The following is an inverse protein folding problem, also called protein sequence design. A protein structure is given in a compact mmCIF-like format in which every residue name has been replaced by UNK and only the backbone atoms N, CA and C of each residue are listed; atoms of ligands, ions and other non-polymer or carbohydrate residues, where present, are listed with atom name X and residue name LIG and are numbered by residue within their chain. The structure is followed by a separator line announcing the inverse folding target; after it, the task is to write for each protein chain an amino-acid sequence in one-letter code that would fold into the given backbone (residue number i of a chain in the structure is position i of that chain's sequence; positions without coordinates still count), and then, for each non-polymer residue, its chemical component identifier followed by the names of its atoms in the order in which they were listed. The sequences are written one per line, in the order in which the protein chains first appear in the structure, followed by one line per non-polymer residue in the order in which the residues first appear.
data_IF_697498035850
#
_entry.id   IF_697498035850
#
_cell.length_a   1.000
_cell.length_b   1.000
_cell.length_c   1.000
_cell.angle_alpha   90.00
_cell.angle_beta   90.00
_cell.angle_gamma   90.00
#
_symmetry.space_group_name_H-M   'P 1'
#
loop_
_entity.id
_entity.type
_entity.pdbx_description
1 polymer ?
#
# COMPACT_ATOMS: atom_id res chain seq x y z
N UNK A 1 -57.02 -34.06 56.84
CA UNK A 1 -57.77 -32.55 56.15
C UNK A 1 -56.69 -31.62 56.32
N UNK A 2 -56.67 -30.55 55.51
CA UNK A 2 -55.81 -29.55 55.34
C UNK A 2 -54.51 -29.18 54.81
N UNK A 3 -53.69 -28.47 54.53
CA UNK A 3 -54.16 -28.12 52.63
C UNK A 3 -52.89 -27.38 52.39
N UNK A 4 -53.01 -27.70 50.66
CA UNK A 4 -51.43 -27.04 50.01
C UNK A 4 -51.49 -25.57 49.97
N UNK A 5 -50.58 -24.95 49.87
CA UNK A 5 -50.68 -23.42 49.75
C UNK A 5 -50.44 -23.40 47.71
N UNK A 6 -51.13 -23.11 47.23
CA UNK A 6 -51.42 -22.30 45.90
C UNK A 6 -50.34 -21.72 45.76
N UNK A 7 -49.78 -22.35 43.81
CA UNK A 7 -49.19 -21.84 42.91
C UNK A 7 -49.27 -20.07 43.25
N UNK A 8 -48.19 -19.27 43.03
CA UNK A 8 -48.16 -18.01 42.30
C UNK A 8 -47.61 -18.11 40.99
N UNK A 9 -48.07 -17.87 39.76
CA UNK A 9 -48.08 -17.23 38.66
C UNK A 9 -47.44 -16.18 39.00
N UNK A 10 -45.85 -16.47 38.42
CA UNK A 10 -45.44 -15.00 38.12
C UNK A 10 -45.24 -14.90 36.53
N UNK A 11 -46.33 -14.13 36.06
CA UNK A 11 -46.67 -13.77 34.80
C UNK A 11 -44.89 -12.81 34.59
N UNK A 12 -44.17 -13.55 33.71
CA UNK A 12 -43.35 -12.95 33.02
C UNK A 12 -43.63 -11.87 31.91
N UNK A 13 -43.48 -10.84 32.71
CA UNK A 13 -43.71 -9.53 31.24
C UNK A 13 -42.82 -9.75 30.19
N UNK A 14 -43.53 -10.13 28.69
CA UNK A 14 -42.28 -10.53 27.33
C UNK A 14 -42.47 -9.48 27.46
N UNK A 15 -40.80 -7.94 27.93
CA UNK A 15 -40.25 -7.44 27.16
C UNK A 15 -40.45 -7.32 25.80
N UNK A 16 -40.74 -6.71 24.90
CA UNK A 16 -40.62 -6.21 23.26
C UNK A 16 -39.73 -5.62 22.92
N UNK A 17 -37.81 -6.16 23.22
CA UNK A 17 -36.91 -5.60 22.55
C UNK A 17 -36.96 -5.79 20.95
N UNK A 18 -38.00 -3.93 20.73
CA UNK A 18 -38.15 -3.71 19.44
C UNK A 18 -36.64 -3.57 18.90
N UNK A 19 -35.63 -4.15 18.49
CA UNK A 19 -34.77 -3.62 18.18
C UNK A 19 -34.81 -3.40 16.81
N UNK A 20 -34.84 -2.29 16.58
CA UNK A 20 -34.69 -0.90 15.14
C UNK A 20 -33.53 -1.35 15.05
N UNK A 21 -33.34 -2.10 13.91
CA UNK A 21 -31.78 -2.62 13.00
C UNK A 21 -31.84 -1.23 11.91
N UNK A 22 -31.57 -0.38 12.11
CA UNK A 22 -31.29 0.91 11.24
C UNK A 22 -29.41 0.73 10.98
N UNK A 23 -30.01 0.34 9.55
CA UNK A 23 -28.64 0.34 8.84
C UNK A 23 -27.56 1.52 9.06
N UNK A 24 -26.30 1.00 9.40
CA UNK A 24 -25.36 2.12 9.55
C UNK A 24 -24.90 3.25 8.71
N UNK A 25 -25.07 4.15 9.20
CA UNK A 25 -25.01 5.25 7.88
C UNK A 25 -23.41 5.26 7.58
N UNK A 26 -23.48 5.33 6.30
CA UNK A 26 -22.50 5.58 5.16
C UNK A 26 -21.85 6.51 4.65
N UNK A 27 -20.57 6.77 5.36
CA UNK A 27 -19.62 7.97 5.22
C UNK A 27 -18.79 7.68 3.87
N UNK A 28 -18.22 8.57 3.20
CA UNK A 28 -17.79 9.37 2.04
C UNK A 28 -16.52 9.59 2.86
N UNK A 29 -14.85 8.05 2.51
CA UNK A 29 -13.72 9.13 3.35
C UNK A 29 -12.93 8.53 1.91
N UNK A 30 -11.67 9.02 1.99
CA UNK A 30 -10.49 8.58 0.81
C UNK A 30 -10.17 6.98 1.24
N UNK A 31 -9.66 6.34 0.20
CA UNK A 31 -8.65 5.10 0.76
C UNK A 31 -7.50 5.25 1.18
N UNK A 32 -7.69 4.56 2.37
CA UNK A 32 -6.30 4.76 2.97
C UNK A 32 -5.09 4.08 2.51
N UNK A 33 -5.33 3.76 1.16
CA UNK A 33 -3.80 2.67 0.51
C UNK A 33 -3.68 1.04 1.57
N UNK A 34 -2.82 0.84 1.02
CA UNK A 34 -2.49 -0.85 1.53
C UNK A 34 -1.12 -0.10 2.67
N UNK A 35 -1.82 -0.53 4.02
CA UNK A 35 -0.62 -0.48 5.28
C UNK A 35 -0.06 -1.53 5.77
N UNK A 36 0.89 -1.54 6.96
CA UNK A 36 1.00 -2.55 7.62
C UNK A 36 0.04 -3.29 8.10
N UNK A 37 -0.86 -2.74 8.21
CA UNK A 37 -2.65 -3.07 9.20
C UNK A 37 -3.28 -4.38 7.97
N UNK A 38 -2.76 -4.09 6.98
CA UNK A 38 -3.15 -4.71 5.99
C UNK A 38 -2.47 -5.83 5.19
N UNK A 39 -1.31 -5.61 5.22
CA UNK A 39 -0.38 -6.79 4.61
C UNK A 39 1.04 -6.72 5.68
N UNK A 40 1.38 -7.45 6.28
CA UNK A 40 2.60 -7.79 7.27
C UNK A 40 3.89 -7.56 6.50
N UNK A 41 4.69 -6.53 7.06
CA UNK A 41 5.53 -6.31 6.21
C UNK A 41 5.95 -5.44 4.65
N UNK A 42 4.50 -4.78 4.75
CA UNK A 42 4.66 -3.41 3.89
C UNK A 42 5.80 -2.66 4.15
N UNK A 43 5.50 -2.30 5.48
CA UNK A 43 6.25 -1.01 5.61
C UNK A 43 8.08 -1.44 5.54
N UNK A 44 8.30 -2.56 5.93
CA UNK A 44 9.80 -3.17 6.15
C UNK A 44 10.03 -3.32 3.89
N UNK A 45 9.02 -3.18 2.98
CA UNK A 45 9.05 -3.29 1.99
C UNK A 45 8.94 -1.72 1.03
N UNK A 46 8.73 -0.77 2.16
CA UNK A 46 8.72 0.21 1.94
C UNK A 46 9.88 1.36 2.01
N UNK A 47 10.15 1.21 3.21
CA UNK A 47 11.78 1.30 3.91
C UNK A 47 12.87 1.03 3.41
N UNK A 48 13.10 -0.27 2.08
CA UNK A 48 13.93 -0.49 1.74
C UNK A 48 14.23 0.11 0.42
N UNK A 49 12.77 -0.17 -0.15
CA UNK A 49 12.64 0.13 -1.68
C UNK A 49 12.88 1.38 -2.23
N UNK A 50 13.99 1.98 -2.98
CA UNK A 50 14.15 3.63 -3.15
C UNK A 50 12.86 3.21 -4.54
N UNK A 51 12.38 2.69 -4.86
CA UNK A 51 11.49 2.80 -6.02
C UNK A 51 9.99 3.30 -5.84
N UNK A 52 9.40 4.04 -6.46
CA UNK A 52 8.24 4.91 -6.48
C UNK A 52 6.89 3.71 -6.87
N UNK A 53 7.17 2.88 -7.45
CA UNK A 53 5.92 1.80 -7.43
C UNK A 53 6.76 0.55 -8.22
N UNK A 54 6.25 -0.70 -8.84
CA UNK A 54 6.52 -1.51 -9.67
C UNK A 54 5.32 -2.31 -9.95
N UNK A 55 5.42 -3.28 -10.25
CA UNK A 55 4.99 -3.91 -11.47
C UNK A 55 4.85 -4.23 -12.77
N UNK A 56 5.76 -3.20 -13.19
CA UNK A 56 5.77 -2.92 -14.84
C UNK A 56 6.15 -4.25 -15.56
N UNK A 57 7.00 -4.22 -17.14
CA UNK A 57 7.62 -4.79 -17.84
C UNK A 57 9.59 -4.46 -17.08
N UNK A 58 9.94 -5.30 -17.51
CA UNK A 58 11.48 -4.93 -17.02
C UNK A 58 12.23 -3.88 -18.15
N UNK A 59 13.19 -2.93 -17.95
CA UNK A 59 13.51 -2.29 -19.01
C UNK A 59 14.10 -2.97 -20.05
N UNK A 60 14.67 -4.33 -19.86
CA UNK A 60 15.19 -5.28 -21.26
C UNK A 60 14.14 -5.41 -22.08
N UNK A 61 12.89 -5.84 -20.87
CA UNK A 61 11.57 -6.26 -22.15
C UNK A 61 11.22 -5.24 -23.06
N UNK A 62 11.04 -4.09 -22.31
CA UNK A 62 10.77 -2.91 -23.24
C UNK A 62 11.51 -2.27 -24.04
N UNK A 63 12.70 -2.12 -23.99
CA UNK A 63 13.74 -2.22 -24.96
C UNK A 63 14.08 -3.34 -25.55
N UNK A 64 13.87 -3.99 -25.84
CA UNK A 64 14.04 -5.20 -26.69
C UNK A 64 12.22 -5.12 -27.43
N UNK A 65 11.63 -4.74 -27.02
CA UNK A 65 9.99 -4.43 -27.96
C UNK A 65 10.49 -3.43 -27.89
N UNK A 66 10.42 -2.52 -28.27
CA UNK A 66 10.58 -0.84 -28.82
C UNK A 66 11.45 -0.61 -29.40
N UNK A 67 12.59 -1.15 -29.30
CA UNK A 67 13.68 -0.50 -30.30
C UNK A 67 15.07 -1.97 -30.79
N UNK A 68 14.27 -3.18 -30.77
CA UNK A 68 15.03 -4.42 -30.87
C UNK A 68 16.15 -4.39 -30.24
N UNK A 69 16.79 -3.83 -29.49
CA UNK A 69 18.17 -3.89 -28.72
C UNK A 69 18.17 -4.23 -27.31
N UNK A 70 19.19 -4.45 -26.79
CA UNK A 70 18.88 -4.30 -25.25
C UNK A 70 19.64 -3.17 -24.75
N UNK A 71 18.92 -2.93 -23.65
CA UNK A 71 18.94 -1.74 -23.15
C UNK A 71 19.77 -0.86 -22.94
N UNK A 72 21.12 -1.92 -22.40
CA UNK A 72 22.58 -1.36 -22.19
C UNK A 72 23.08 -0.66 -23.14
N UNK A 73 22.79 -0.86 -24.36
CA UNK A 73 23.04 -0.70 -26.25
C UNK A 73 22.67 0.65 -26.75
N UNK A 74 21.44 1.06 -25.79
CA UNK A 74 20.83 2.36 -25.99
C UNK A 74 21.29 3.59 -26.06
N UNK A 75 21.22 4.51 -27.01
CA UNK A 75 21.79 5.79 -26.12
C UNK A 75 20.67 6.47 -25.18
N UNK A 76 21.83 7.65 -24.73
CA UNK A 76 20.66 8.11 -23.50
C UNK A 76 19.03 8.49 -23.55
N UNK A 77 18.95 9.07 -24.94
CA UNK A 77 17.55 9.41 -25.06
C UNK A 77 16.29 8.32 -25.04
N UNK A 78 16.81 7.22 -25.78
CA UNK A 78 16.24 6.23 -25.54
C UNK A 78 15.87 5.07 -24.70
N UNK A 79 17.38 5.83 -24.04
CA UNK A 79 17.19 5.20 -22.24
C UNK A 79 16.03 5.78 -21.35
N UNK A 80 15.74 6.84 -21.30
CA UNK A 80 15.09 8.08 -20.66
C UNK A 80 13.76 7.65 -21.66
N UNK A 81 13.57 7.11 -22.27
CA UNK A 81 11.80 6.65 -23.08
C UNK A 81 11.73 5.06 -22.12
N UNK A 82 12.49 4.66 -22.32
CA UNK A 82 12.18 3.08 -22.00
C UNK A 82 12.29 3.34 -19.93
N UNK A 83 12.77 4.03 -19.38
CA UNK A 83 12.44 4.36 -18.21
C UNK A 83 10.79 5.03 -18.07
N UNK A 84 10.97 5.82 -18.68
CA UNK A 84 9.31 6.59 -18.75
C UNK A 84 8.57 5.71 -19.10
N UNK A 85 8.07 4.60 -20.08
CA UNK A 85 7.31 3.76 -20.44
C UNK A 85 6.80 2.44 -19.23
N UNK A 86 8.00 2.19 -18.29
CA UNK A 86 8.19 1.12 -17.19
C UNK A 86 7.59 2.23 -15.98
N UNK A 87 7.93 3.70 -16.09
CA UNK A 87 7.28 4.53 -15.10
C UNK A 87 5.73 4.10 -15.24
N UNK A 88 5.31 4.51 -16.44
CA UNK A 88 3.90 4.27 -16.64
C UNK A 88 2.92 3.48 -16.47
N UNK A 89 3.98 1.97 -16.62
CA UNK A 89 3.44 0.95 -16.66
C UNK A 89 3.64 -0.06 -15.06
N UNK A 90 3.83 0.53 -14.10
CA UNK A 90 3.45 0.58 -13.16
C UNK A 90 2.41 0.58 -12.30
N UNK A 91 2.11 -0.89 -11.69
CA UNK A 91 0.70 -1.28 -11.41
C UNK A 91 0.43 -0.76 -9.97
N UNK A 92 1.41 -0.81 -9.23
CA UNK A 92 1.25 0.31 -7.94
C UNK A 92 2.12 1.53 -7.63
N UNK A 93 1.92 2.27 -6.96
CA UNK A 93 2.55 3.42 -6.22
C UNK A 93 3.18 3.42 -4.66
N UNK A 94 4.34 3.07 -4.63
CA UNK A 94 4.74 3.96 -2.91
C UNK A 94 4.88 4.97 -2.56
N UNK A 95 3.89 5.50 -1.72
CA UNK A 95 3.59 6.61 -0.93
C UNK A 95 4.83 6.50 0.43
N UNK A 96 5.97 6.76 -0.05
CA UNK A 96 7.37 6.51 1.24
C UNK A 96 6.73 7.65 2.07
N UNK A 97 6.61 8.49 2.18
CA UNK A 97 6.12 9.55 2.97
C UNK A 97 5.04 9.48 4.29
N UNK A 98 3.64 8.67 3.73
CA UNK A 98 3.14 8.04 4.78
C UNK A 98 3.57 6.19 5.21
N UNK A 99 3.72 5.89 4.08
CA UNK A 99 3.88 4.09 4.70
C UNK A 99 2.85 3.31 3.92
N UNK A 100 2.22 3.99 2.85
CA UNK A 100 1.44 3.25 2.16
C UNK A 100 1.50 3.15 0.76
N UNK A 101 0.27 1.63 -0.14
CA UNK A 101 0.74 1.43 -1.14
C UNK A 101 -0.57 1.79 -1.61
N UNK A 102 -0.42 2.33 -3.08
CA UNK A 102 -1.65 2.36 -3.81
C UNK A 102 -1.59 1.56 -5.18
N UNK A 103 -2.82 0.77 -5.36
CA UNK A 103 -2.86 0.28 -7.14
C UNK A 103 -3.17 1.34 -7.65
N UNK A 104 -2.59 1.91 -9.00
CA UNK A 104 -2.85 2.72 -9.61
C UNK A 104 -4.47 3.20 -10.33
N UNK A 105 -4.93 1.75 -10.11
CA UNK A 105 -6.19 2.25 -10.19
C UNK A 105 -7.38 1.94 -8.98
N UNK A 106 -6.30 2.76 -8.52
CA UNK A 106 -7.08 3.11 -6.83
C UNK A 106 -8.65 3.76 -7.02
N UNK A 107 -9.62 3.28 -6.25
CA UNK A 107 -10.69 4.09 -6.47
C UNK A 107 -10.88 5.39 -5.95
N UNK A 108 -9.95 5.66 -4.91
CA UNK A 108 -9.63 6.89 -4.56
C UNK A 108 -10.52 7.50 -3.28
N UNK A 109 -12.08 7.03 -3.49
CA UNK A 109 -12.80 7.55 -1.90
C UNK A 109 -13.76 5.77 -1.99
N UNK A 110 -13.69 5.63 -0.45
CA UNK A 110 -14.86 4.58 -0.35
C UNK A 110 -15.55 5.02 0.21
N UNK A 111 -16.95 4.14 0.69
CA UNK A 111 -18.17 4.47 1.75
C UNK A 111 -17.58 3.22 2.52
N UNK A 112 -17.53 3.52 3.81
CA UNK A 112 -17.43 3.05 5.37
C UNK A 112 -18.73 3.18 5.87
N UNK A 113 -18.71 2.38 6.61
CA UNK A 113 -19.92 2.37 8.17
C UNK A 113 -19.38 2.96 8.93
N UNK A 114 -20.27 4.34 9.31
CA UNK A 114 -19.86 4.73 10.65
C UNK A 114 -19.39 4.57 11.70
N UNK A 115 -19.57 3.29 12.20
CA UNK A 115 -19.05 2.69 13.56
C UNK A 115 -17.72 1.67 12.77
N UNK A 116 -17.04 2.16 11.90
CA UNK A 116 -15.86 1.20 11.21
C UNK A 116 -14.66 2.11 12.34
N UNK A 117 -14.07 0.55 12.64
CA UNK A 117 -12.71 1.32 13.71
C UNK A 117 -11.91 1.74 12.71
N UNK A 118 -11.30 2.16 11.74
CA UNK A 118 -10.53 2.17 10.76
C UNK A 118 -11.33 2.02 9.09
N UNK A 119 -11.15 3.24 8.57
CA UNK A 119 -10.96 2.94 6.91
C UNK A 119 -10.52 1.30 6.17
N UNK A 120 -10.97 0.59 5.50
CA UNK A 120 -9.84 -0.25 4.91
C UNK A 120 -9.77 0.15 3.21
N UNK A 121 -8.76 -0.68 2.68
CA UNK A 121 -8.25 -0.14 1.00
C UNK A 121 -9.54 -0.59 0.35
N UNK A 122 -9.69 0.14 -0.42
CA UNK A 122 -10.77 0.00 -1.85
C UNK A 122 -10.49 -1.22 -2.29
N UNK A 123 -11.86 -1.74 -3.00
CA UNK A 123 -11.68 -3.17 -4.12
C UNK A 123 -10.22 -3.42 -4.67
N UNK A 124 -10.01 -2.18 -5.23
CA UNK A 124 -8.47 -2.25 -6.21
C UNK A 124 -7.30 -2.39 -5.33
N UNK A 125 -6.98 -1.09 -4.39
CA UNK A 125 -6.09 -1.82 -3.73
C UNK A 125 -5.77 -3.04 -2.68
N UNK A 126 -6.86 -3.41 -2.18
CA UNK A 126 -7.15 -4.56 -1.53
C UNK A 126 -6.65 -5.77 -2.42
N UNK A 127 -7.03 -5.73 -3.45
CA UNK A 127 -6.63 -6.69 -4.41
C UNK A 127 -4.77 -7.14 -4.63
N UNK A 128 -4.30 -5.93 -3.91
CA UNK A 128 -2.81 -6.04 -4.33
C UNK A 128 -1.73 -7.72 -3.61
N UNK A 129 -2.30 -7.85 -2.85
CA UNK A 129 -2.19 -9.31 -1.90
C UNK A 129 -2.02 -10.13 -2.98
N UNK A 130 -2.63 -10.05 -4.10
CA UNK A 130 -3.30 -11.80 -4.92
C UNK A 130 -2.38 -11.47 -6.10
N UNK A 131 -1.53 -10.46 -5.88
CA UNK A 131 -0.54 -10.10 -7.34
C UNK A 131 0.68 -11.04 -7.11
N UNK A 132 1.05 -11.92 -7.83
CA UNK A 132 2.27 -12.76 -7.38
C UNK A 132 3.60 -11.47 -7.43
N UNK A 133 3.42 -10.74 -8.44
CA UNK A 133 4.88 -9.83 -8.66
C UNK A 133 5.01 -9.21 -7.27
N UNK A 134 4.23 -8.58 -6.67
CA UNK A 134 4.06 -7.84 -5.72
C UNK A 134 4.66 -8.88 -4.25
N UNK A 135 3.85 -10.33 -4.38
CA UNK A 135 4.33 -10.92 -2.71
C UNK A 135 5.69 -11.75 -3.07
N UNK A 136 5.88 -11.31 -4.30
CA UNK A 136 7.32 -11.29 -4.66
C UNK A 136 8.41 -10.40 -4.21
N UNK A 137 7.74 -9.36 -4.65
CA UNK A 137 8.97 -7.94 -3.98
C UNK A 137 8.84 -8.31 -2.50
N UNK A 138 7.91 -8.05 -1.78
CA UNK A 138 7.77 -8.05 -0.24
C UNK A 138 8.88 -9.01 -0.01
N UNK A 139 8.82 -10.03 -0.17
CA UNK A 139 9.96 -11.31 0.36
C UNK A 139 11.23 -10.77 -0.01
N UNK A 140 11.65 -9.93 -0.69
CA UNK A 140 12.88 -9.61 -0.41
C UNK A 140 13.39 -8.73 1.12
N UNK A 141 14.48 -9.16 1.39
CA UNK A 141 14.65 -9.14 2.51
C UNK A 141 16.13 -7.30 2.25
N UNK A 142 15.86 -6.67 3.40
CA UNK A 142 16.44 -5.61 3.64
C UNK A 142 18.17 -5.88 3.73
N UNK A 143 18.93 -5.12 2.25
CA UNK A 143 20.08 -4.92 1.89
C UNK A 143 20.92 -4.88 3.96
N UNK A 144 21.88 -5.46 4.06
CA UNK A 144 22.97 -4.90 4.72
C UNK A 144 23.67 -3.47 4.48
N UNK A 145 23.58 -2.38 5.89
CA UNK A 145 23.69 -1.23 5.69
C UNK A 145 24.99 -0.80 4.22
N UNK A 146 26.12 -1.32 4.59
CA UNK A 146 27.45 -1.34 4.00
C UNK A 146 26.76 -1.60 2.19
N UNK A 147 25.77 -2.48 1.85
CA UNK A 147 25.17 -2.96 0.35
C UNK A 147 24.99 -1.68 0.06
N UNK A 148 24.32 -0.75 0.83
CA UNK A 148 23.20 0.13 0.17
C UNK A 148 24.04 0.98 -1.10
N UNK A 149 25.14 1.16 -1.49
CA UNK A 149 26.55 1.72 -1.82
C UNK A 149 25.71 1.17 -3.48
N UNK A 150 25.41 0.02 -3.77
CA UNK A 150 25.39 -0.59 -4.67
C UNK A 150 23.54 -0.49 -5.46
N UNK A 151 23.14 0.12 -4.60
CA UNK A 151 21.80 0.31 -5.04
C UNK A 151 21.39 1.02 -6.43
N UNK A 152 20.86 0.42 -7.44
CA UNK A 152 20.87 1.49 -8.65
C UNK A 152 20.42 2.24 -8.84
N UNK A 153 21.29 4.18 -9.56
CA UNK A 153 21.33 4.87 -8.96
C UNK A 153 19.62 5.61 -9.23
N UNK A 154 18.97 4.56 -10.36
CA UNK A 154 17.94 5.60 -10.61
C UNK A 154 16.55 5.21 -9.43
N UNK A 155 16.88 4.55 -8.45
CA UNK A 155 16.62 4.26 -7.03
C UNK A 155 16.92 5.30 -6.48
N UNK A 156 18.01 6.13 -6.39
CA UNK A 156 18.68 6.87 -5.38
C UNK A 156 17.64 8.03 -5.70
N UNK A 157 16.96 8.90 -5.43
CA UNK A 157 16.22 10.00 -5.00
C UNK A 157 17.74 11.17 -4.72
N UNK A 158 18.26 11.88 -5.51
CA UNK A 158 19.53 12.66 -5.08
C UNK A 158 19.20 13.63 -5.04
N UNK A 159 17.73 14.12 -5.35
CA UNK A 159 17.46 15.41 -4.27
C UNK A 159 17.05 15.44 -3.26
N UNK A 160 16.09 14.51 -3.02
CA UNK A 160 15.91 13.87 -1.56
C UNK A 160 16.80 14.04 -0.68
N UNK A 161 18.06 13.25 -1.45
CA UNK A 161 18.97 12.97 -0.46
C UNK A 161 20.04 14.52 -0.43
N UNK A 162 20.06 15.25 -1.09
CA UNK A 162 20.49 16.45 -1.20
C UNK A 162 19.65 17.56 0.46
N UNK A 163 18.41 17.75 0.14
CA UNK A 163 17.40 18.07 0.79
C UNK A 163 17.52 17.91 2.10
N UNK A 164 17.72 16.26 2.45
CA UNK A 164 17.75 15.94 4.15
C UNK A 164 19.17 16.46 4.47
N UNK A 165 20.23 16.46 3.25
CA UNK A 165 21.45 16.78 3.91
C UNK A 165 21.65 17.97 4.44
N UNK A 166 20.97 19.24 3.89
CA UNK A 166 20.77 20.73 4.24
C UNK A 166 20.21 20.63 5.34
N UNK A 167 18.84 19.87 5.50
CA UNK A 167 18.15 20.10 6.66
C UNK A 167 18.73 19.60 8.14
N UNK A 168 19.75 18.59 8.05
CA UNK A 168 20.06 17.88 9.29
C UNK A 168 21.55 18.17 9.30
N UNK A 169 22.17 19.43 8.42
CA UNK A 169 23.09 19.98 8.30
C UNK A 169 24.15 19.16 8.28
N UNK A 170 24.25 17.94 7.17
CA UNK A 170 25.19 16.91 6.69
C UNK A 170 25.65 17.28 5.44
N UNK A 171 25.28 18.24 4.71
CA UNK A 171 25.64 18.97 3.62
C UNK A 171 27.29 18.83 3.06
N UNK A 172 27.95 19.30 4.43
CA UNK A 172 29.83 19.20 4.43
C UNK A 172 30.06 17.96 4.24
N UNK A 173 29.22 17.13 4.29
CA UNK A 173 29.69 15.00 4.58
C UNK A 173 29.20 14.49 3.05
N UNK A 174 27.77 15.03 2.78
CA UNK A 174 28.00 14.39 1.63
C UNK A 174 28.44 15.05 0.50
N UNK A 175 29.62 14.37 0.17
CA UNK A 175 30.51 14.17 -1.00
C UNK A 175 30.36 13.53 -2.16
#
# INVERSE_FOLDING_TARGET
MRACPRLRHCAFAKSAFSSKTSRPELLDKPCPGVTEQDIPNVQGYLVRSGAMGGGSRSVFKIAMHKFSKAFSSLGKKRKEEVQDIQYHEQKWRNDHSHLHIFLTICEKRIRVPSMALRPLPCSACSSLVTRKSFNKALKITAPEPKNYIYTNAQFKNQVLGEIYGRTIGLQDIMI
#
